data_IF_103734042137
#
_entry.id   IF_103734042137
#
_cell.length_a   1.000
_cell.length_b   1.000
_cell.length_c   1.000
_cell.angle_alpha   90.00
_cell.angle_beta   90.00
_cell.angle_gamma   90.00
#
_symmetry.space_group_name_H-M   'P 1'
#
loop_
_entity.id
_entity.type
_entity.pdbx_description
1 polymer ?
#
# COMPACT_ATOMS: atom_id res chain seq x y z
N UNK A 1 27.64 -5.37 7.59
CA UNK A 1 26.40 -4.10 7.85
C UNK A 1 25.55 -4.45 7.99
N UNK A 2 24.90 -3.81 9.32
CA UNK A 2 23.96 -3.97 10.49
C UNK A 2 22.67 -4.14 9.50
N UNK A 3 21.87 -5.43 10.08
CA UNK A 3 20.91 -6.01 9.90
C UNK A 3 19.60 -4.43 9.72
N UNK A 4 19.91 -3.62 10.92
CA UNK A 4 18.88 -2.22 11.66
C UNK A 4 19.44 -1.25 10.41
N UNK A 5 20.29 -1.20 9.58
CA UNK A 5 20.64 -0.17 8.70
C UNK A 5 20.07 -0.98 7.44
N UNK A 6 20.26 -1.49 7.45
CA UNK A 6 19.45 -2.54 5.90
C UNK A 6 17.64 -1.82 6.35
N UNK A 7 17.57 -2.28 7.46
CA UNK A 7 15.92 -1.98 7.55
C UNK A 7 15.29 -0.51 7.24
N UNK A 8 16.24 0.87 7.97
CA UNK A 8 16.35 1.85 8.20
C UNK A 8 16.54 2.49 6.85
N UNK A 9 17.57 1.87 5.23
CA UNK A 9 17.47 2.51 4.32
C UNK A 9 16.17 1.83 3.66
N UNK A 10 15.60 1.06 3.66
CA UNK A 10 13.95 0.50 3.13
C UNK A 10 13.17 1.23 3.77
N UNK A 11 12.82 1.68 5.10
CA UNK A 11 11.99 2.51 5.56
C UNK A 11 11.84 3.81 4.86
N UNK A 12 13.13 4.40 4.30
CA UNK A 12 12.89 5.58 3.40
C UNK A 12 11.86 5.68 2.19
N UNK A 13 12.19 4.21 1.56
CA UNK A 13 11.33 4.33 0.31
C UNK A 13 9.75 3.97 0.30
N UNK A 14 9.90 3.64 1.51
CA UNK A 14 8.00 3.23 1.88
C UNK A 14 7.23 4.16 2.09
N UNK A 15 7.85 5.06 2.04
CA UNK A 15 7.26 7.12 2.60
C UNK A 15 6.65 7.34 0.77
N UNK A 16 7.20 6.81 0.16
CA UNK A 16 6.67 7.40 -1.47
C UNK A 16 5.04 6.07 -1.72
N UNK A 17 4.83 4.86 -0.78
CA UNK A 17 4.01 4.56 -0.93
C UNK A 17 2.31 5.06 -0.53
N UNK A 18 2.67 5.87 0.60
CA UNK A 18 1.43 6.70 0.93
C UNK A 18 0.90 7.69 0.03
N UNK A 19 1.66 8.51 -0.47
CA UNK A 19 0.73 9.64 -1.88
C UNK A 19 0.59 9.09 -3.04
N UNK A 20 1.47 7.48 -3.84
CA UNK A 20 0.81 6.89 -4.67
C UNK A 20 -0.34 6.55 -4.57
N UNK A 21 -0.46 5.46 -3.36
CA UNK A 21 -1.79 4.67 -3.12
C UNK A 21 -3.00 5.32 -2.83
N UNK A 22 -2.74 7.19 -2.23
CA UNK A 22 -3.71 7.70 -1.94
C UNK A 22 -3.96 8.40 -3.20
N UNK A 23 -2.59 8.55 -3.98
CA UNK A 23 -3.61 9.38 -5.32
C UNK A 23 -4.06 8.66 -6.64
N UNK A 24 -3.88 6.91 -6.71
CA UNK A 24 -4.31 6.20 -7.51
C UNK A 24 -5.74 5.86 -7.28
N UNK A 25 -5.63 5.86 -5.74
CA UNK A 25 -7.14 5.65 -5.25
C UNK A 25 -8.28 6.51 -5.32
N UNK A 26 -7.89 8.05 -5.41
CA UNK A 26 -8.82 8.96 -5.32
C UNK A 26 -9.30 9.56 -7.04
N UNK A 27 -7.77 8.71 -7.88
CA UNK A 27 -8.08 9.17 -9.54
C UNK A 27 -8.99 7.90 -10.02
N UNK A 28 -8.62 7.05 -9.65
CA UNK A 28 -9.77 5.77 -10.18
C UNK A 28 -11.34 5.74 -9.47
N UNK A 29 -11.43 6.45 -8.22
CA UNK A 29 -12.72 6.62 -7.79
C UNK A 29 -13.55 7.60 -8.44
N UNK A 30 -12.96 8.42 -8.62
CA UNK A 30 -13.22 9.73 -9.24
C UNK A 30 -13.42 9.83 -10.65
N UNK A 31 -12.58 8.57 -11.66
CA UNK A 31 -13.57 8.67 -12.74
C UNK A 31 -14.84 7.79 -12.92
N UNK A 32 -15.08 7.17 -11.95
CA UNK A 32 -16.32 6.47 -11.85
C UNK A 32 -17.67 6.80 -11.42
N UNK A 33 -17.50 7.76 -10.39
CA UNK A 33 -18.60 8.29 -9.58
C UNK A 33 -18.46 9.77 -9.35
N UNK A 34 -19.23 10.73 -9.85
CA UNK A 34 -19.54 12.01 -9.71
C UNK A 34 -19.19 12.65 -8.12
N UNK A 35 -20.03 12.03 -7.59
CA UNK A 35 -20.44 12.53 -5.86
C UNK A 35 -19.13 12.28 -4.99
N UNK A 36 -18.87 13.06 -4.37
CA UNK A 36 -17.61 13.33 -3.52
C UNK A 36 -17.33 12.15 -2.16
N UNK A 37 -19.30 11.86 -1.87
CA UNK A 37 -19.07 11.13 -0.95
C UNK A 37 -18.59 9.59 -1.38
N UNK A 38 -19.30 9.42 -2.64
CA UNK A 38 -18.85 8.03 -3.15
C UNK A 38 -17.18 7.90 -3.57
N UNK A 39 -16.84 8.86 -4.22
CA UNK A 39 -15.42 8.92 -4.58
C UNK A 39 -14.81 8.96 -3.33
N UNK A 40 -15.02 9.29 -2.39
CA UNK A 40 -13.99 9.28 -1.00
C UNK A 40 -13.77 7.85 -0.41
N UNK A 41 -15.31 7.15 -0.33
CA UNK A 41 -15.69 5.89 0.33
C UNK A 41 -15.26 5.14 -0.79
N UNK A 42 -14.97 4.80 -2.22
CA UNK A 42 -14.46 3.88 -2.61
C UNK A 42 -12.93 4.08 -3.60
N UNK A 43 -12.64 5.38 -2.91
CA UNK A 43 -11.19 5.52 -2.95
C UNK A 43 -10.54 4.62 -1.54
N UNK A 44 -11.17 5.09 -0.69
CA UNK A 44 -10.46 4.43 0.79
C UNK A 44 -10.81 3.18 0.58
N UNK A 45 -11.91 1.84 0.07
CA UNK A 45 -11.69 0.99 -0.33
C UNK A 45 -10.77 0.10 -0.89
N UNK A 46 -10.22 1.12 -2.03
CA UNK A 46 -9.19 0.74 -2.98
C UNK A 46 -8.22 0.91 -2.29
N UNK A 47 -7.86 1.56 -1.68
CA UNK A 47 -6.41 1.81 -0.85
C UNK A 47 -6.24 0.69 0.20
N UNK A 48 -7.53 0.66 1.16
CA UNK A 48 -7.78 -0.58 2.22
C UNK A 48 -7.10 -1.91 1.03
N UNK A 49 -7.62 -2.15 -0.15
CA UNK A 49 -7.40 -3.49 -0.94
C UNK A 49 -5.83 -3.50 -1.31
N UNK A 50 -5.70 -2.55 -1.62
CA UNK A 50 -4.11 -2.14 -1.75
C UNK A 50 -3.10 -2.53 -0.86
N UNK A 51 -3.26 -1.75 0.39
CA UNK A 51 -2.54 -2.32 1.58
C UNK A 51 -2.28 -3.86 1.85
N UNK A 52 -3.76 -3.93 2.25
CA UNK A 52 -3.76 -5.59 2.73
C UNK A 52 -3.60 -7.07 1.15
N UNK A 53 -3.39 -6.34 0.37
CA UNK A 53 -3.07 -7.25 -0.19
C UNK A 53 -1.64 -7.34 -0.48
N UNK A 54 -0.71 -6.22 -0.49
CA UNK A 54 0.33 -6.04 0.08
C UNK A 54 1.20 -6.46 1.10
N UNK A 55 0.46 -6.12 1.94
CA UNK A 55 0.10 -7.17 3.34
C UNK A 55 0.42 -8.63 3.69
N UNK A 56 -0.38 -8.91 2.33
CA UNK A 56 -0.67 -10.62 2.91
C UNK A 56 0.41 -11.00 1.74
N UNK A 57 1.19 -10.39 0.91
CA UNK A 57 2.50 -10.72 -0.02
C UNK A 57 3.32 -11.14 0.89
N UNK A 58 3.47 -10.06 1.55
CA UNK A 58 4.91 -9.81 2.40
C UNK A 58 4.88 -10.76 3.57
N UNK A 59 3.17 -11.37 3.73
CA UNK A 59 3.20 -12.73 4.80
C UNK A 59 3.62 -13.84 4.26
N UNK A 60 3.28 -14.20 3.09
CA UNK A 60 3.48 -14.72 2.26
C UNK A 60 5.09 -15.10 2.10
N UNK A 61 5.59 -14.49 1.44
CA UNK A 61 7.41 -14.01 1.58
C UNK A 61 7.94 -14.14 3.24
N UNK A 62 7.71 -13.95 3.63
CA UNK A 62 8.33 -13.97 5.44
C UNK A 62 7.96 -15.45 5.62
N UNK A 63 7.05 -16.22 5.31
CA UNK A 63 6.83 -17.72 5.89
C UNK A 63 7.61 -17.90 4.91
N UNK A 64 7.47 -18.52 3.48
CA UNK A 64 8.89 -18.69 3.07
C UNK A 64 10.23 -18.72 3.79
N UNK A 65 10.56 -17.58 3.34
CA UNK A 65 11.92 -16.73 4.47
C UNK A 65 12.59 -17.58 5.65
N UNK A 66 11.11 -18.41 6.39
CA UNK A 66 11.06 -18.72 7.79
C UNK A 66 11.94 -20.40 7.44
N UNK A 67 11.18 -20.55 6.30
CA UNK A 67 11.62 -22.16 5.81
C UNK A 67 12.71 -22.50 5.08
N UNK A 68 13.43 -21.28 4.39
CA UNK A 68 14.55 -21.65 3.70
C UNK A 68 15.74 -20.84 4.64
#
# INVERSE_FOLDING_TARGET
MDTLVLAVLGIEDLWFAVPLIITVSLVYAATRHEFMGEILGHALRIGVWIVGFMAAVFAVLQVIAWFV
#
